data_IF_803581199045
#
_entry.id   IF_803581199045
#
_cell.length_a   1.000
_cell.length_b   1.000
_cell.length_c   1.000
_cell.angle_alpha   90.00
_cell.angle_beta   90.00
_cell.angle_gamma   90.00
#
_symmetry.space_group_name_H-M   'P 1'
#
loop_
_entity.id
_entity.type
_entity.pdbx_description
1 polymer ?
#
# COMPACT_ATOMS: atom_id res chain seq x y z
N UNK A 1 -9.85 15.92 -6.31
CA UNK A 1 -8.91 16.50 -7.34
C UNK A 1 -8.24 15.05 -7.86
N UNK A 2 -7.33 14.97 -8.98
CA UNK A 2 -6.33 13.99 -9.01
C UNK A 2 -4.98 13.80 -8.60
N UNK A 3 -5.07 12.55 -7.91
CA UNK A 3 -3.33 13.36 -6.95
C UNK A 3 -2.42 12.08 -7.30
N UNK A 4 -1.05 12.22 -7.71
CA UNK A 4 -0.35 11.09 -8.18
C UNK A 4 0.37 10.34 -7.35
N UNK A 5 0.30 8.89 -7.50
CA UNK A 5 0.86 8.10 -6.12
C UNK A 5 2.28 8.22 -6.60
N UNK A 6 2.74 8.62 -5.35
CA UNK A 6 4.74 8.54 -4.95
C UNK A 6 4.84 8.29 -3.77
N UNK A 7 5.95 7.41 -4.05
CA UNK A 7 6.32 6.58 -2.51
C UNK A 7 7.04 7.89 -1.76
N UNK A 8 6.71 7.48 -0.38
CA UNK A 8 5.54 6.57 0.51
C UNK A 8 4.19 6.83 1.10
N UNK A 9 3.35 6.90 -0.20
CA UNK A 9 2.23 7.75 -0.12
C UNK A 9 1.22 6.50 0.47
N UNK A 10 0.70 6.50 1.51
CA UNK A 10 -0.46 4.97 2.00
C UNK A 10 -1.74 5.39 2.37
N UNK A 11 -2.87 5.71 1.23
CA UNK A 11 -4.09 6.11 1.52
C UNK A 11 -5.12 4.80 2.14
N UNK A 12 -5.67 5.60 2.74
CA UNK A 12 -7.23 4.56 2.75
C UNK A 12 -8.04 5.13 1.17
N UNK A 13 -8.25 4.04 0.69
CA UNK A 13 -9.43 4.31 -0.97
C UNK A 13 -10.49 3.28 -0.66
N UNK A 14 -11.18 3.39 -1.43
CA UNK A 14 -12.17 2.61 -1.71
C UNK A 14 -11.61 2.39 -3.88
N UNK A 15 -11.79 0.86 -4.36
CA UNK A 15 -11.65 0.87 -5.84
C UNK A 15 -12.99 0.15 -5.75
N UNK A 16 -12.65 -0.15 -7.92
CA UNK A 16 -14.13 -0.90 -7.75
C UNK A 16 -14.08 -2.19 -7.58
N UNK A 17 -15.29 -3.22 -7.86
CA UNK A 17 -15.11 -3.92 -7.10
C UNK A 17 -14.43 -5.66 -8.07
N UNK A 18 -14.10 -5.33 -9.18
CA UNK A 18 -13.66 -5.97 -10.12
C UNK A 18 -12.40 -5.30 -10.79
N UNK A 19 -11.09 -5.89 -11.17
CA UNK A 19 -10.41 -5.43 -12.18
C UNK A 19 -8.99 -4.63 -11.40
N UNK A 20 -9.50 -4.76 -10.27
CA UNK A 20 -7.83 -4.42 -9.08
C UNK A 20 -7.34 -6.02 -8.29
N UNK A 21 -6.33 -5.63 -8.72
CA UNK A 21 -5.62 -6.65 -7.96
C UNK A 21 -5.57 -7.38 -6.66
N UNK A 22 -5.74 -8.76 -6.51
CA UNK A 22 -5.46 -8.86 -4.96
C UNK A 22 -4.80 -8.59 -4.03
N UNK A 23 -4.67 -8.19 -3.08
CA UNK A 23 -3.78 -8.03 -1.94
C UNK A 23 -2.87 -8.74 -2.09
N UNK A 24 -1.50 -8.68 -1.94
CA UNK A 24 -0.13 -9.36 -1.81
C UNK A 24 -0.61 -9.89 -0.09
N UNK A 25 -1.11 -11.03 0.10
CA UNK A 25 -1.16 -11.78 1.30
C UNK A 25 0.19 -12.52 2.29
N UNK A 26 1.30 -12.26 1.54
CA UNK A 26 2.91 -12.58 1.95
C UNK A 26 2.77 -11.31 3.18
N UNK A 27 2.40 -10.09 2.87
CA UNK A 27 2.01 -8.79 3.44
C UNK A 27 1.38 -9.37 5.07
N UNK A 28 2.09 -9.89 5.97
CA UNK A 28 1.21 -10.25 7.02
C UNK A 28 1.56 -8.66 8.19
N UNK A 29 0.90 -8.58 9.20
CA UNK A 29 1.06 -7.66 10.16
C UNK A 29 1.27 -6.35 10.23
N UNK A 30 2.34 -5.87 11.16
CA UNK A 30 2.79 -4.64 10.69
C UNK A 30 3.22 -3.98 9.65
N UNK A 31 3.25 -2.88 8.77
CA UNK A 31 3.82 -2.38 7.77
C UNK A 31 4.22 -2.83 6.26
N UNK A 32 4.17 -2.05 5.31
CA UNK A 32 3.97 -2.31 4.00
C UNK A 32 2.72 -2.94 3.51
N UNK A 33 2.05 -3.22 4.16
CA UNK A 33 0.69 -3.82 3.88
C UNK A 33 -0.12 -3.25 2.75
N UNK A 34 -0.42 -2.12 3.24
CA UNK A 34 -1.28 -1.00 2.16
C UNK A 34 -0.46 -0.36 1.65
N UNK A 35 0.62 -0.13 1.37
CA UNK A 35 1.38 0.85 0.54
C UNK A 35 1.89 -0.07 -0.68
N UNK A 36 1.85 -1.87 -0.56
CA UNK A 36 2.21 -3.08 -1.41
C UNK A 36 1.03 -2.34 -2.26
N UNK A 37 -0.22 -2.98 -1.79
CA UNK A 37 -1.35 -2.35 -2.53
C UNK A 37 -1.46 -1.31 -3.72
N UNK A 38 -1.64 -0.10 -2.87
CA UNK A 38 -1.39 0.93 -3.80
C UNK A 38 0.04 1.30 -4.47
N UNK A 39 0.92 0.56 -4.73
CA UNK A 39 2.06 0.81 -5.38
C UNK A 39 1.51 -0.26 -6.81
N UNK A 40 0.73 -1.20 -6.43
CA UNK A 40 0.31 -2.28 -7.16
C UNK A 40 -0.59 -2.13 -8.28
N UNK A 41 -1.04 -0.86 -7.88
CA UNK A 41 -2.45 0.23 -8.42
C UNK A 41 -1.86 1.28 -9.31
N UNK A 42 -1.06 1.62 -8.77
CA UNK A 42 -0.22 2.80 -9.74
C UNK A 42 0.78 2.18 -10.76
N UNK A 43 1.68 0.98 -10.53
CA UNK A 43 1.91 0.18 -11.22
C UNK A 43 1.05 -0.25 -12.87
N UNK A 44 0.04 -0.60 -12.19
CA UNK A 44 -1.23 -1.21 -12.58
C UNK A 44 -2.09 -0.64 -13.41
N UNK A 45 -1.73 1.05 -13.77
CA UNK A 45 -2.08 1.99 -14.20
C UNK A 45 -3.34 3.01 -13.67
N UNK A 46 -3.49 2.18 -12.84
CA UNK A 46 -4.70 3.06 -11.78
C UNK A 46 -4.22 4.54 -11.53
N UNK A 47 -5.36 5.20 -11.64
CA UNK A 47 -5.04 6.76 -10.98
C UNK A 47 -6.18 7.17 -9.67
N UNK A 48 -5.52 7.83 -8.99
CA UNK A 48 -6.26 8.26 -7.28
C UNK A 48 -6.78 9.58 -7.86
N UNK A 49 -8.03 9.50 -7.01
CA UNK A 49 -8.55 11.12 -6.85
C UNK A 49 -9.09 11.08 -5.32
N UNK A 50 -8.86 12.42 -5.03
CA UNK A 50 -8.97 12.49 -3.37
C UNK A 50 -9.88 12.85 -3.04
N UNK A 51 -11.14 12.40 -2.30
CA UNK A 51 -12.53 12.61 -2.04
C UNK A 51 -12.37 13.55 -0.71
N UNK A 52 -12.09 15.06 -1.54
CA UNK A 52 -11.90 16.10 -0.17
C UNK A 52 -13.65 16.72 0.36
N UNK A 53 -14.69 15.88 -0.14
CA UNK A 53 -15.78 16.23 0.86
C UNK A 53 -15.93 14.99 1.78
N UNK A 54 -15.00 13.89 2.05
CA UNK A 54 -15.23 12.83 3.21
C UNK A 54 -14.07 12.78 3.97
N UNK A 55 -13.74 12.15 5.50
CA UNK A 55 -13.19 11.89 6.08
C UNK A 55 -12.90 10.38 6.65
N UNK A 56 -12.00 9.89 7.19
CA UNK A 56 -12.06 8.83 7.48
C UNK A 56 -11.56 9.08 8.99
N UNK A 57 -12.38 8.38 9.91
CA UNK A 57 -12.11 8.37 11.16
C UNK A 57 -11.75 7.49 12.20
N UNK A 58 -10.79 7.32 12.67
CA UNK A 58 -10.05 6.05 13.55
C UNK A 58 -10.36 6.11 14.84
N UNK A 59 -11.19 5.23 15.34
CA UNK A 59 -11.84 5.36 17.39
C UNK A 59 -10.67 5.13 18.47
N UNK A 60 -10.10 6.07 18.85
CA UNK A 60 -9.28 5.34 19.86
C UNK A 60 -7.70 6.16 19.36
N UNK A 61 -7.13 6.53 20.73
CA UNK A 61 -5.36 6.84 20.47
C UNK A 61 -4.84 6.24 20.20
N UNK A 62 -2.96 6.34 19.34
CA UNK A 62 -2.27 5.77 19.55
C UNK A 62 -1.30 6.00 20.84
N UNK A 63 -1.56 5.11 22.04
CA UNK A 63 -0.38 5.65 22.78
C UNK A 63 1.15 5.31 22.67
N UNK A 64 2.37 5.98 22.83
CA UNK A 64 3.64 4.91 22.44
C UNK A 64 3.35 4.22 23.81
N UNK A 65 4.58 2.64 23.30
CA UNK A 65 4.68 1.44 24.09
C UNK A 65 3.36 0.71 23.96
N UNK A 66 2.03 1.50 23.25
CA UNK A 66 0.91 -0.01 23.12
C UNK A 66 0.56 -0.55 21.91
N UNK A 67 1.90 -0.86 21.35
CA UNK A 67 2.64 -1.56 20.13
C UNK A 67 2.79 -2.90 20.54
N UNK A 68 2.34 -3.69 19.89
CA UNK A 68 2.71 -5.41 20.17
C UNK A 68 4.50 -5.87 20.09
N UNK A 69 5.14 -6.66 20.85
CA UNK A 69 6.17 -6.40 20.45
C UNK A 69 6.20 -6.99 19.63
N UNK A 70 6.33 -7.33 18.64
CA UNK A 70 6.72 -8.28 17.13
C UNK A 70 6.55 -6.99 16.37
N UNK A 71 6.25 -5.75 16.35
CA UNK A 71 6.05 -5.04 15.30
C UNK A 71 7.26 -4.38 14.75
N UNK A 72 8.45 -4.21 15.15
CA UNK A 72 9.70 -3.93 14.42
C UNK A 72 10.58 -5.34 13.53
N UNK A 73 10.09 -6.17 13.87
CA UNK A 73 10.60 -7.44 13.25
C UNK A 73 9.27 -7.69 11.99
N UNK A 74 8.27 -8.18 11.97
CA UNK A 74 7.71 -7.85 11.23
C UNK A 74 7.53 -6.57 10.32
N UNK A 75 7.60 -5.10 10.92
CA UNK A 75 8.48 -4.59 9.85
C UNK A 75 9.48 -4.56 8.85
N UNK A 76 10.68 -5.03 9.62
CA UNK A 76 11.90 -5.76 9.33
C UNK A 76 11.67 -7.03 8.00
N UNK A 77 10.74 -7.82 8.33
CA UNK A 77 10.41 -8.49 7.38
C UNK A 77 9.81 -8.28 6.34
N UNK A 78 8.80 -7.52 6.57
CA UNK A 78 7.62 -6.95 5.47
C UNK A 78 8.88 -5.84 4.44
N UNK A 79 9.59 -5.08 5.01
CA UNK A 79 10.52 -4.15 4.12
C UNK A 79 11.74 -4.50 3.06
N UNK A 80 11.76 -5.83 4.01
CA UNK A 80 12.82 -6.93 2.45
C UNK A 80 11.67 -7.77 1.51
N UNK A 81 10.46 -7.79 2.31
CA UNK A 81 9.20 -8.53 0.97
C UNK A 81 9.05 -7.26 -0.06
N UNK A 82 9.10 -6.08 0.84
CA UNK A 82 8.52 -4.83 -0.43
C UNK A 82 9.59 -4.79 -1.17
N UNK A 83 11.18 -4.81 -0.93
CA UNK A 83 11.84 -4.85 -2.22
C UNK A 83 11.66 -5.98 -3.22
N UNK A 84 11.60 -7.14 -2.81
CA UNK A 84 11.13 -8.44 -3.99
C UNK A 84 9.83 -7.75 -4.68
N UNK A 85 8.82 -7.81 -3.67
CA UNK A 85 7.67 -6.81 -4.43
C UNK A 85 7.70 -6.44 -5.46
N UNK A 86 8.57 -5.39 -5.65
CA UNK A 86 8.75 -4.37 -6.34
C UNK A 86 9.43 -4.73 -7.98
N UNK A 87 10.54 -5.76 -7.57
CA UNK A 87 11.07 -6.33 -8.60
C UNK A 87 9.85 -7.29 -9.75
N UNK A 88 9.27 -7.88 -8.88
CA UNK A 88 8.04 -9.06 -9.39
C UNK A 88 6.91 -7.80 -9.84
N UNK A 89 6.54 -6.66 -9.54
CA UNK A 89 5.76 -5.76 -10.96
C UNK A 89 6.20 -5.28 -12.11
N UNK A 90 7.08 -5.13 -11.53
CA UNK A 90 8.57 -5.21 -13.11
C UNK A 90 8.08 -5.94 -13.99
N UNK A 91 8.21 -7.62 -13.05
CA UNK A 91 7.97 -8.64 -14.27
C UNK A 91 6.85 -8.90 -14.42
N UNK A 92 5.33 -8.30 -13.74
CA UNK A 92 4.47 -8.70 -13.86
C UNK A 92 3.71 -7.87 -14.56
N UNK A 93 4.19 -6.76 -15.12
CA UNK A 93 3.90 -4.91 -15.70
C UNK A 93 4.91 -4.70 -16.64
N UNK A 94 5.43 -5.88 -17.56
CA UNK A 94 6.13 -5.27 -18.26
C UNK A 94 6.20 -4.03 -19.33
N UNK A 95 4.69 -3.67 -19.68
CA UNK A 95 4.20 -2.76 -20.41
C UNK A 95 4.17 -1.29 -19.75
N UNK A 96 4.01 -1.23 -18.32
CA UNK A 96 3.96 -0.04 -17.59
C UNK A 96 5.44 0.17 -17.35
N UNK A 97 5.23 1.89 -17.33
CA UNK A 97 6.20 3.05 -16.88
C UNK A 97 6.43 3.31 -15.73
N UNK A 98 5.37 3.19 -15.16
CA UNK A 98 5.23 3.65 -13.64
C UNK A 98 5.75 2.99 -12.46
N UNK A 99 6.89 3.42 -11.68
CA UNK A 99 7.74 2.77 -10.71
C UNK A 99 7.16 3.03 -9.49
N UNK A 100 7.00 1.86 -8.60
CA UNK A 100 6.84 1.98 -6.62
C UNK A 100 8.77 1.78 -6.39
#
# INVERSE_FOLDING_TARGET
YEAPWRDPWEPFFVAPARGVPPFDERFLQYGFNRISQACELHVAGFRFAVLDGAFVTHRGFKEPGGFHRGREAELGLNRRLFRAFREELRRRYPGSDRRC
#
